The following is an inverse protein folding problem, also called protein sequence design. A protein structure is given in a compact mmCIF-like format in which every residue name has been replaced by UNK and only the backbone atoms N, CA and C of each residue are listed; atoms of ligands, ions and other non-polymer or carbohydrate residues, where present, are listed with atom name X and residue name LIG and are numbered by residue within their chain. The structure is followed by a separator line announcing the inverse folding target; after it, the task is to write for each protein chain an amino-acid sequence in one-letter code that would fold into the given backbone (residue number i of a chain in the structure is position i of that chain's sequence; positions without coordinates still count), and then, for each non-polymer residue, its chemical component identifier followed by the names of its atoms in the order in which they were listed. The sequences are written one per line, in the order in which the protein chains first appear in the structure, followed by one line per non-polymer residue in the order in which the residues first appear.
data_IF_107684918336
#
_entry.id   IF_107684918336
#
_cell.length_a   1.000
_cell.length_b   1.000
_cell.length_c   1.000
_cell.angle_alpha   90.00
_cell.angle_beta   90.00
_cell.angle_gamma   90.00
#
_symmetry.space_group_name_H-M   'P 1'
#
loop_
_entity.id
_entity.type
_entity.pdbx_description
1 polymer ?
#
# COMPACT_ATOMS: atom_id res chain seq x y z
N UNK A 1 -5.42 -17.77 -20.88
CA UNK A 1 -6.45 -18.13 -21.86
C UNK A 1 -7.74 -17.38 -21.56
N UNK A 2 -8.13 -17.35 -20.29
CA UNK A 2 -9.35 -16.68 -19.84
C UNK A 2 -8.98 -15.59 -18.85
N UNK A 3 -9.61 -14.43 -19.00
CA UNK A 3 -9.39 -13.32 -18.09
C UNK A 3 -10.21 -13.49 -16.83
N UNK A 4 -9.55 -13.43 -15.67
CA UNK A 4 -10.25 -13.58 -14.40
C UNK A 4 -11.23 -12.45 -14.16
N UNK A 5 -11.08 -11.32 -14.87
CA UNK A 5 -12.05 -10.22 -14.72
C UNK A 5 -13.41 -10.61 -15.27
N UNK A 6 -13.45 -11.35 -16.38
CA UNK A 6 -14.73 -11.74 -16.96
C UNK A 6 -15.52 -12.63 -16.01
N UNK A 7 -14.84 -13.58 -15.35
CA UNK A 7 -15.55 -14.45 -14.40
C UNK A 7 -16.17 -13.64 -13.27
N UNK A 8 -15.43 -12.66 -12.74
CA UNK A 8 -15.97 -11.83 -11.67
C UNK A 8 -17.12 -10.97 -12.16
N UNK A 9 -17.10 -10.56 -13.43
CA UNK A 9 -18.17 -9.74 -13.97
C UNK A 9 -19.50 -10.49 -13.97
N UNK A 10 -19.49 -11.76 -14.37
CA UNK A 10 -20.69 -12.57 -14.47
C UNK A 10 -21.00 -13.36 -13.21
N UNK A 11 -20.58 -12.85 -12.05
CA UNK A 11 -20.78 -13.50 -10.76
C UNK A 11 -21.63 -12.59 -9.87
N UNK A 12 -21.80 -13.01 -8.62
CA UNK A 12 -22.56 -12.28 -7.62
C UNK A 12 -21.68 -12.14 -6.37
N UNK A 13 -20.78 -11.16 -6.36
CA UNK A 13 -19.85 -11.05 -5.23
C UNK A 13 -20.57 -10.86 -3.90
N UNK A 14 -19.96 -11.39 -2.86
CA UNK A 14 -20.50 -11.35 -1.49
C UNK A 14 -19.48 -10.66 -0.61
N UNK A 15 -19.96 -9.72 0.21
CA UNK A 15 -19.07 -8.94 1.07
C UNK A 15 -18.82 -9.72 2.35
N UNK A 16 -17.56 -9.80 2.76
CA UNK A 16 -17.16 -10.44 4.01
C UNK A 16 -16.38 -9.40 4.82
N UNK A 17 -16.95 -8.99 5.95
CA UNK A 17 -16.30 -8.00 6.79
C UNK A 17 -15.12 -8.62 7.54
N UNK A 18 -14.17 -7.76 7.91
CA UNK A 18 -13.04 -8.20 8.70
C UNK A 18 -13.46 -8.80 10.03
N UNK A 19 -12.92 -9.97 10.36
CA UNK A 19 -13.32 -10.67 11.56
C UNK A 19 -14.60 -11.47 11.41
N UNK A 20 -15.07 -11.68 10.19
CA UNK A 20 -16.31 -12.38 9.91
C UNK A 20 -16.03 -13.63 9.09
N UNK A 21 -17.10 -14.34 8.72
CA UNK A 21 -16.96 -15.61 8.03
C UNK A 21 -18.23 -15.89 7.23
N UNK A 22 -18.06 -16.40 6.02
CA UNK A 22 -19.14 -16.88 5.17
C UNK A 22 -18.83 -18.29 4.71
N UNK A 23 -19.88 -19.05 4.41
CA UNK A 23 -19.73 -20.43 3.99
C UNK A 23 -20.62 -20.72 2.79
N UNK A 24 -20.07 -21.49 1.84
CA UNK A 24 -20.82 -22.01 0.71
C UNK A 24 -20.92 -23.52 0.83
N UNK A 25 -22.07 -24.07 0.45
CA UNK A 25 -22.33 -25.49 0.54
C UNK A 25 -22.53 -26.08 -0.84
N UNK A 26 -21.94 -27.25 -1.07
CA UNK A 26 -22.03 -27.94 -2.37
C UNK A 26 -22.28 -29.42 -2.09
N UNK A 27 -23.54 -29.84 -2.22
CA UNK A 27 -23.91 -31.23 -2.03
C UNK A 27 -24.12 -31.99 -3.33
N UNK A 28 -24.34 -31.29 -4.43
CA UNK A 28 -24.52 -31.96 -5.72
C UNK A 28 -23.26 -32.75 -6.05
N UNK A 29 -23.35 -34.07 -6.28
CA UNK A 29 -22.13 -34.85 -6.55
C UNK A 29 -21.43 -34.46 -7.84
N UNK A 30 -22.10 -33.75 -8.75
CA UNK A 30 -21.48 -33.38 -10.02
C UNK A 30 -20.52 -32.22 -9.90
N UNK A 31 -20.33 -31.66 -8.70
CA UNK A 31 -19.44 -30.53 -8.49
C UNK A 31 -18.05 -31.10 -8.21
N UNK A 32 -17.22 -31.18 -9.25
CA UNK A 32 -15.87 -31.72 -9.10
C UNK A 32 -14.94 -30.74 -8.42
N UNK A 33 -15.07 -29.45 -8.70
CA UNK A 33 -14.19 -28.45 -8.10
C UNK A 33 -14.90 -27.11 -8.10
N UNK A 34 -14.42 -26.20 -7.25
CA UNK A 34 -14.95 -24.85 -7.13
C UNK A 34 -13.82 -23.85 -7.27
N UNK A 35 -14.15 -22.65 -7.70
CA UNK A 35 -13.19 -21.58 -7.93
C UNK A 35 -13.51 -20.41 -6.99
N UNK A 36 -12.54 -20.02 -6.18
CA UNK A 36 -12.69 -18.93 -5.22
C UNK A 36 -12.02 -17.69 -5.78
N UNK A 37 -12.76 -16.59 -5.86
CA UNK A 37 -12.23 -15.30 -6.28
C UNK A 37 -12.41 -14.31 -5.12
N UNK A 38 -11.33 -13.63 -4.76
CA UNK A 38 -11.34 -12.67 -3.66
C UNK A 38 -10.81 -11.34 -4.16
N UNK A 39 -11.63 -10.29 -4.00
CA UNK A 39 -11.25 -8.94 -4.40
C UNK A 39 -11.59 -7.97 -3.27
N UNK A 40 -10.98 -6.79 -3.33
CA UNK A 40 -11.27 -5.69 -2.41
C UNK A 40 -11.47 -4.42 -3.22
N UNK A 41 -11.85 -3.35 -2.52
CA UNK A 41 -11.96 -2.03 -3.14
C UNK A 41 -10.67 -1.22 -2.95
N UNK A 42 -9.54 -1.81 -3.31
CA UNK A 42 -8.26 -1.14 -3.31
C UNK A 42 -7.35 -1.49 -2.15
N UNK A 43 -7.92 -1.74 -0.97
CA UNK A 43 -7.11 -1.95 0.23
C UNK A 43 -6.53 -3.36 0.26
N UNK A 44 -5.55 -3.59 1.13
CA UNK A 44 -4.95 -4.93 1.21
C UNK A 44 -5.95 -5.98 1.68
N UNK A 45 -5.71 -7.23 1.26
CA UNK A 45 -6.57 -8.36 1.59
C UNK A 45 -5.83 -9.32 2.51
N UNK A 46 -6.55 -9.81 3.52
CA UNK A 46 -6.03 -10.83 4.44
C UNK A 46 -7.15 -11.81 4.71
N UNK A 47 -7.07 -13.01 4.14
CA UNK A 47 -8.18 -13.95 4.12
C UNK A 47 -7.72 -15.34 4.53
N UNK A 48 -8.71 -16.17 4.85
CA UNK A 48 -8.51 -17.59 5.15
C UNK A 48 -9.55 -18.40 4.40
N UNK A 49 -9.10 -19.28 3.51
CA UNK A 49 -9.97 -20.13 2.72
C UNK A 49 -9.78 -21.55 3.19
N UNK A 50 -10.86 -22.19 3.63
CA UNK A 50 -10.81 -23.54 4.18
C UNK A 50 -11.91 -24.39 3.58
N UNK A 51 -11.56 -25.62 3.20
CA UNK A 51 -12.51 -26.62 2.77
C UNK A 51 -12.83 -27.51 3.96
N UNK A 52 -14.10 -27.57 4.34
CA UNK A 52 -14.57 -28.39 5.44
C UNK A 52 -15.35 -29.57 4.90
N UNK A 53 -15.01 -30.78 5.34
CA UNK A 53 -15.65 -32.00 4.87
C UNK A 53 -16.58 -32.61 5.90
N UNK A 54 -16.13 -32.78 7.12
CA UNK A 54 -16.93 -33.36 8.18
C UNK A 54 -17.03 -32.44 9.38
N UNK A 55 -17.35 -33.00 10.55
CA UNK A 55 -17.46 -32.16 11.75
C UNK A 55 -16.17 -31.43 12.11
N UNK A 56 -15.00 -32.07 11.92
CA UNK A 56 -13.75 -31.48 12.36
C UNK A 56 -12.61 -31.71 11.38
N UNK A 57 -12.91 -31.89 10.10
CA UNK A 57 -11.91 -32.19 9.08
C UNK A 57 -11.68 -30.99 8.18
N UNK A 58 -10.42 -30.59 8.03
CA UNK A 58 -10.01 -29.48 7.18
C UNK A 58 -8.90 -29.99 6.26
N UNK A 59 -9.24 -30.70 5.19
CA UNK A 59 -8.20 -31.24 4.29
C UNK A 59 -7.56 -30.18 3.40
N UNK A 60 -8.19 -29.01 3.25
CA UNK A 60 -7.70 -27.99 2.33
C UNK A 60 -7.88 -26.63 2.98
N UNK A 61 -6.81 -25.86 3.10
CA UNK A 61 -6.88 -24.56 3.74
C UNK A 61 -5.76 -23.66 3.23
N UNK A 62 -6.04 -22.35 3.20
CA UNK A 62 -5.11 -21.36 2.68
C UNK A 62 -5.07 -20.15 3.59
N UNK A 63 -3.91 -19.52 3.70
CA UNK A 63 -3.75 -18.21 4.33
C UNK A 63 -3.28 -17.25 3.24
N UNK A 64 -4.12 -16.30 2.90
CA UNK A 64 -3.91 -15.44 1.72
C UNK A 64 -3.58 -14.03 2.18
N UNK A 65 -2.81 -13.32 1.36
CA UNK A 65 -2.50 -11.91 1.59
C UNK A 65 -2.23 -11.25 0.25
N UNK A 66 -2.97 -10.19 -0.05
CA UNK A 66 -2.81 -9.43 -1.28
C UNK A 66 -2.71 -7.95 -0.92
N UNK A 67 -1.74 -7.26 -1.51
CA UNK A 67 -1.52 -5.85 -1.18
C UNK A 67 -2.60 -4.95 -1.73
N UNK A 68 -3.16 -5.28 -2.91
CA UNK A 68 -4.17 -4.46 -3.56
C UNK A 68 -5.19 -5.38 -4.21
N UNK A 69 -6.35 -5.54 -3.57
CA UNK A 69 -7.35 -6.44 -4.10
C UNK A 69 -8.05 -5.92 -5.34
N UNK A 70 -8.16 -4.59 -5.47
CA UNK A 70 -8.77 -4.03 -6.67
C UNK A 70 -7.90 -4.30 -7.90
N UNK A 71 -6.59 -4.12 -7.78
CA UNK A 71 -5.70 -4.36 -8.90
C UNK A 71 -5.54 -5.85 -9.17
N UNK A 72 -5.33 -6.64 -8.12
CA UNK A 72 -4.98 -8.05 -8.24
C UNK A 72 -6.16 -8.91 -7.78
N UNK A 73 -6.52 -9.89 -8.59
CA UNK A 73 -7.59 -10.83 -8.27
C UNK A 73 -6.96 -12.12 -7.74
N UNK A 74 -7.32 -12.50 -6.52
CA UNK A 74 -6.95 -13.80 -6.01
C UNK A 74 -7.82 -14.88 -6.65
N UNK A 75 -7.23 -16.04 -6.89
CA UNK A 75 -7.93 -17.12 -7.56
C UNK A 75 -7.32 -18.45 -7.17
N UNK A 76 -8.17 -19.42 -6.86
CA UNK A 76 -7.75 -20.78 -6.56
C UNK A 76 -8.90 -21.72 -6.86
N UNK A 77 -8.62 -22.76 -7.65
CA UNK A 77 -9.60 -23.81 -7.94
C UNK A 77 -9.39 -24.92 -6.94
N UNK A 78 -10.42 -25.21 -6.15
CA UNK A 78 -10.36 -26.19 -5.07
C UNK A 78 -11.11 -27.44 -5.51
N UNK A 79 -10.48 -28.60 -5.34
CA UNK A 79 -11.16 -29.84 -5.62
C UNK A 79 -12.17 -30.18 -4.55
N UNK A 80 -13.29 -30.76 -4.97
CA UNK A 80 -14.36 -31.20 -4.07
C UNK A 80 -14.70 -32.64 -4.42
N UNK A 81 -13.78 -33.57 -4.15
CA UNK A 81 -13.94 -34.95 -4.65
C UNK A 81 -15.14 -35.69 -4.09
N UNK A 82 -15.25 -35.82 -2.77
CA UNK A 82 -16.15 -36.78 -2.16
C UNK A 82 -17.15 -36.08 -1.25
N UNK A 83 -18.42 -36.49 -1.36
CA UNK A 83 -19.43 -36.12 -0.41
C UNK A 83 -19.75 -34.64 -0.42
N UNK A 84 -20.55 -34.19 0.55
CA UNK A 84 -20.84 -32.76 0.66
C UNK A 84 -19.60 -32.01 1.13
N UNK A 85 -19.31 -30.90 0.44
CA UNK A 85 -18.19 -30.04 0.78
C UNK A 85 -18.70 -28.63 0.98
N UNK A 86 -18.32 -28.00 2.09
CA UNK A 86 -18.64 -26.61 2.36
C UNK A 86 -17.35 -25.80 2.38
N UNK A 87 -17.32 -24.73 1.57
CA UNK A 87 -16.19 -23.82 1.52
C UNK A 87 -16.43 -22.68 2.48
N UNK A 88 -15.40 -22.31 3.24
CA UNK A 88 -15.51 -21.27 4.27
C UNK A 88 -14.48 -20.18 4.00
N UNK A 89 -14.96 -18.95 3.87
CA UNK A 89 -14.11 -17.77 3.70
C UNK A 89 -14.14 -17.00 5.01
N UNK A 90 -12.98 -16.79 5.61
CA UNK A 90 -12.84 -16.05 6.85
C UNK A 90 -11.92 -14.87 6.62
N UNK A 91 -12.48 -13.66 6.72
CA UNK A 91 -11.69 -12.44 6.62
C UNK A 91 -10.99 -12.22 7.96
N UNK A 92 -9.66 -12.34 7.96
CA UNK A 92 -8.89 -12.26 9.19
C UNK A 92 -8.27 -10.89 9.42
N UNK A 93 -8.48 -9.96 8.48
CA UNK A 93 -8.02 -8.60 8.69
C UNK A 93 -8.96 -7.82 9.59
N UNK A 94 -8.51 -6.62 9.97
CA UNK A 94 -9.30 -5.76 10.84
C UNK A 94 -10.53 -5.26 10.08
N UNK A 95 -11.33 -4.43 10.76
CA UNK A 95 -12.54 -3.90 10.16
C UNK A 95 -12.24 -2.98 8.98
N UNK A 96 -11.00 -2.52 8.84
CA UNK A 96 -10.64 -1.59 7.79
C UNK A 96 -10.40 -2.26 6.43
N UNK A 97 -10.36 -3.58 6.37
CA UNK A 97 -9.97 -4.32 5.17
C UNK A 97 -11.05 -5.32 4.79
N UNK A 98 -12.19 -4.85 4.31
CA UNK A 98 -13.22 -5.76 3.80
C UNK A 98 -12.79 -6.38 2.49
N UNK A 99 -13.40 -7.53 2.18
CA UNK A 99 -13.11 -8.24 0.94
C UNK A 99 -14.40 -8.72 0.31
N UNK A 100 -14.35 -8.91 -1.01
CA UNK A 100 -15.43 -9.54 -1.77
C UNK A 100 -15.04 -10.98 -2.07
N UNK A 101 -16.02 -11.87 -2.10
CA UNK A 101 -15.77 -13.29 -2.28
C UNK A 101 -16.75 -13.89 -3.27
N UNK A 102 -16.22 -14.64 -4.23
CA UNK A 102 -17.03 -15.42 -5.17
C UNK A 102 -16.47 -16.84 -5.19
N UNK A 103 -17.27 -17.79 -4.72
CA UNK A 103 -16.95 -19.21 -4.81
C UNK A 103 -18.14 -19.91 -5.45
N UNK A 104 -17.92 -20.53 -6.59
CA UNK A 104 -18.97 -21.16 -7.38
C UNK A 104 -18.41 -22.44 -7.98
N UNK A 105 -19.26 -23.40 -8.31
CA UNK A 105 -18.76 -24.65 -8.88
C UNK A 105 -18.02 -24.41 -10.19
N UNK A 106 -16.93 -25.15 -10.37
CA UNK A 106 -16.13 -25.06 -11.59
C UNK A 106 -16.81 -25.88 -12.69
N UNK A 107 -16.17 -25.99 -13.84
CA UNK A 107 -16.70 -26.75 -14.96
C UNK A 107 -15.57 -27.51 -15.64
N UNK A 108 -15.94 -28.52 -16.43
CA UNK A 108 -14.94 -29.30 -17.15
C UNK A 108 -14.14 -28.42 -18.10
N UNK A 109 -14.78 -27.37 -18.63
CA UNK A 109 -14.13 -26.42 -19.52
C UNK A 109 -13.75 -25.12 -18.80
N UNK A 110 -13.62 -25.17 -17.48
CA UNK A 110 -13.36 -23.99 -16.67
C UNK A 110 -11.89 -23.72 -16.45
N UNK A 111 -11.59 -23.09 -15.32
CA UNK A 111 -10.22 -22.66 -15.04
C UNK A 111 -9.29 -23.85 -14.91
N UNK A 112 -9.74 -24.94 -14.29
CA UNK A 112 -8.86 -26.08 -14.07
C UNK A 112 -8.37 -26.66 -15.39
N UNK A 113 -9.26 -26.77 -16.38
CA UNK A 113 -8.85 -27.32 -17.68
C UNK A 113 -7.82 -26.42 -18.34
N UNK A 114 -8.02 -25.11 -18.30
CA UNK A 114 -7.05 -24.19 -18.88
C UNK A 114 -5.73 -24.24 -18.16
N UNK A 115 -5.75 -24.29 -16.83
CA UNK A 115 -4.52 -24.39 -16.05
C UNK A 115 -3.76 -25.65 -16.43
N UNK A 116 -4.46 -26.78 -16.54
CA UNK A 116 -3.80 -28.02 -16.93
C UNK A 116 -3.24 -27.93 -18.35
N UNK A 117 -4.00 -27.33 -19.28
CA UNK A 117 -3.55 -27.24 -20.65
C UNK A 117 -2.30 -26.38 -20.78
N UNK A 118 -2.24 -25.25 -20.06
CA UNK A 118 -1.10 -24.36 -20.17
C UNK A 118 0.14 -24.91 -19.44
N UNK A 119 -0.05 -25.87 -18.55
CA UNK A 119 1.04 -26.31 -17.68
C UNK A 119 2.16 -26.99 -18.48
N UNK A 120 3.38 -26.84 -17.97
CA UNK A 120 4.56 -27.50 -18.50
C UNK A 120 5.04 -28.53 -17.48
N UNK A 121 5.83 -29.50 -17.95
CA UNK A 121 6.37 -30.55 -17.10
C UNK A 121 6.83 -29.98 -15.77
N UNK A 122 6.29 -30.53 -14.68
CA UNK A 122 6.58 -30.02 -13.35
C UNK A 122 8.00 -30.35 -12.93
N UNK A 123 8.52 -29.55 -12.00
CA UNK A 123 9.83 -29.75 -11.41
C UNK A 123 9.69 -30.01 -9.92
N UNK A 124 10.66 -30.71 -9.36
CA UNK A 124 10.60 -31.13 -7.96
C UNK A 124 11.27 -30.09 -7.07
N UNK A 125 10.62 -29.78 -5.95
CA UNK A 125 11.17 -28.89 -4.93
C UNK A 125 11.24 -29.68 -3.63
N UNK A 126 12.45 -29.82 -3.10
CA UNK A 126 12.64 -30.54 -1.85
C UNK A 126 12.09 -29.73 -0.68
N UNK A 127 11.73 -30.43 0.39
CA UNK A 127 11.27 -29.78 1.60
C UNK A 127 12.32 -28.85 2.18
N UNK A 128 11.92 -27.63 2.51
CA UNK A 128 12.84 -26.63 2.98
C UNK A 128 13.58 -25.88 1.89
N UNK A 129 13.32 -26.20 0.63
CA UNK A 129 13.92 -25.53 -0.51
C UNK A 129 12.90 -24.60 -1.15
N UNK A 130 13.28 -23.98 -2.27
CA UNK A 130 12.38 -23.09 -2.98
C UNK A 130 12.82 -23.01 -4.44
N UNK A 131 11.93 -22.50 -5.27
CA UNK A 131 12.18 -22.28 -6.68
C UNK A 131 11.73 -20.88 -7.07
N UNK A 132 12.34 -20.36 -8.13
CA UNK A 132 12.09 -19.00 -8.60
C UNK A 132 11.69 -19.05 -10.07
N UNK A 133 10.67 -18.26 -10.43
CA UNK A 133 10.12 -18.23 -11.78
C UNK A 133 9.99 -16.79 -12.25
N UNK A 134 11.09 -16.18 -12.71
CA UNK A 134 10.98 -14.84 -13.30
C UNK A 134 10.06 -14.86 -14.51
N UNK A 135 9.25 -13.80 -14.64
CA UNK A 135 8.35 -13.63 -15.77
C UNK A 135 8.57 -12.26 -16.38
N UNK A 136 8.35 -12.18 -17.68
CA UNK A 136 8.59 -10.94 -18.40
C UNK A 136 7.36 -10.05 -18.36
N UNK A 137 7.53 -8.74 -18.60
CA UNK A 137 6.40 -7.81 -18.46
C UNK A 137 5.19 -8.16 -19.32
N UNK A 138 5.34 -9.05 -20.30
CA UNK A 138 4.23 -9.37 -21.20
C UNK A 138 3.19 -10.27 -20.57
N UNK A 139 3.50 -10.91 -19.44
CA UNK A 139 2.60 -11.86 -18.81
C UNK A 139 1.70 -11.11 -17.82
N UNK A 140 0.40 -11.36 -17.91
CA UNK A 140 -0.58 -10.78 -17.00
C UNK A 140 -1.03 -11.73 -15.89
N UNK A 141 -1.08 -13.04 -16.17
CA UNK A 141 -1.42 -14.01 -15.15
C UNK A 141 -0.62 -15.28 -15.41
N UNK A 142 -0.38 -16.04 -14.33
CA UNK A 142 0.40 -17.26 -14.40
C UNK A 142 -0.36 -18.37 -13.68
N UNK A 143 -0.37 -19.56 -14.26
CA UNK A 143 -1.00 -20.72 -13.66
C UNK A 143 0.01 -21.49 -12.82
N UNK A 144 -0.41 -21.89 -11.61
CA UNK A 144 0.42 -22.62 -10.67
C UNK A 144 -0.27 -23.94 -10.34
N UNK A 145 0.49 -25.02 -10.44
CA UNK A 145 0.02 -26.35 -10.05
C UNK A 145 1.04 -26.94 -9.08
N UNK A 146 0.56 -27.38 -7.93
CA UNK A 146 1.40 -28.02 -6.91
C UNK A 146 0.86 -29.41 -6.63
N UNK A 147 1.74 -30.41 -6.72
CA UNK A 147 1.35 -31.81 -6.56
C UNK A 147 2.39 -32.55 -5.74
N UNK A 148 1.97 -33.69 -5.19
CA UNK A 148 2.88 -34.63 -4.55
C UNK A 148 2.62 -36.02 -5.11
N UNK A 149 3.30 -37.03 -4.57
CA UNK A 149 3.06 -38.41 -4.94
C UNK A 149 2.15 -39.14 -3.96
N UNK A 150 1.62 -38.44 -2.96
CA UNK A 150 0.76 -39.05 -1.96
C UNK A 150 0.99 -38.49 -0.58
N UNK A 151 2.03 -37.68 -0.41
CA UNK A 151 2.33 -37.06 0.87
C UNK A 151 1.50 -35.81 1.08
N UNK A 152 1.38 -35.35 2.33
CA UNK A 152 0.72 -34.06 2.57
C UNK A 152 1.53 -32.92 1.97
N UNK A 153 0.82 -31.86 1.59
CA UNK A 153 1.40 -30.72 0.89
C UNK A 153 1.46 -29.52 1.82
N UNK A 154 2.65 -28.94 1.96
CA UNK A 154 2.86 -27.74 2.76
C UNK A 154 3.76 -26.81 1.96
N UNK A 155 3.17 -25.78 1.37
CA UNK A 155 3.88 -24.90 0.45
C UNK A 155 3.55 -23.45 0.79
N UNK A 156 4.33 -22.55 0.18
CA UNK A 156 4.09 -21.11 0.28
C UNK A 156 4.46 -20.46 -1.05
N UNK A 157 3.49 -19.80 -1.67
CA UNK A 157 3.68 -19.11 -2.94
C UNK A 157 3.81 -17.63 -2.65
N UNK A 158 4.85 -17.00 -3.20
CA UNK A 158 5.08 -15.58 -3.04
C UNK A 158 5.27 -14.94 -4.42
N UNK A 159 4.57 -13.84 -4.66
CA UNK A 159 4.77 -13.02 -5.84
C UNK A 159 5.54 -11.78 -5.43
N UNK A 160 6.65 -11.52 -6.11
CA UNK A 160 7.52 -10.40 -5.81
C UNK A 160 7.66 -9.50 -7.02
N UNK A 161 7.62 -8.19 -6.78
CA UNK A 161 7.97 -7.18 -7.77
C UNK A 161 9.27 -6.47 -7.40
N UNK A 162 10.08 -7.07 -6.54
CA UNK A 162 11.34 -6.50 -6.11
C UNK A 162 12.13 -7.49 -5.30
N UNK A 163 13.32 -7.09 -4.83
CA UNK A 163 14.13 -7.99 -4.01
C UNK A 163 13.35 -8.66 -2.89
N UNK A 164 12.76 -7.88 -1.98
CA UNK A 164 12.00 -8.45 -0.88
C UNK A 164 10.61 -7.85 -0.83
N UNK A 165 10.07 -7.51 -1.99
CA UNK A 165 8.83 -6.74 -2.11
C UNK A 165 7.69 -7.71 -2.40
N UNK A 166 7.05 -8.18 -1.33
CA UNK A 166 6.00 -9.19 -1.45
C UNK A 166 4.67 -8.52 -1.80
N UNK A 167 4.07 -8.95 -2.90
CA UNK A 167 2.75 -8.47 -3.30
C UNK A 167 1.64 -9.46 -3.01
N UNK A 168 1.94 -10.77 -3.09
CA UNK A 168 0.94 -11.79 -2.82
C UNK A 168 1.63 -12.99 -2.18
N UNK A 169 1.05 -13.49 -1.08
CA UNK A 169 1.61 -14.63 -0.36
C UNK A 169 0.47 -15.60 -0.06
N UNK A 170 0.70 -16.88 -0.35
CA UNK A 170 -0.29 -17.93 -0.16
C UNK A 170 0.38 -19.08 0.59
N UNK A 171 0.03 -19.24 1.87
CA UNK A 171 0.52 -20.35 2.69
C UNK A 171 -0.56 -21.43 2.68
N UNK A 172 -0.37 -22.45 1.84
CA UNK A 172 -1.38 -23.46 1.59
C UNK A 172 -1.03 -24.77 2.27
N UNK A 173 -2.07 -25.56 2.56
CA UNK A 173 -1.91 -26.89 3.11
C UNK A 173 -2.94 -27.83 2.49
N UNK A 174 -2.49 -29.01 2.10
CA UNK A 174 -3.37 -30.05 1.59
C UNK A 174 -2.97 -31.38 2.22
N UNK A 175 -3.97 -32.21 2.50
CA UNK A 175 -3.70 -33.49 3.17
C UNK A 175 -3.08 -34.50 2.22
N UNK A 176 -3.39 -34.42 0.93
CA UNK A 176 -2.84 -35.37 -0.05
C UNK A 176 -2.68 -34.64 -1.38
N UNK A 177 -1.43 -34.35 -1.75
CA UNK A 177 -1.19 -33.66 -3.00
C UNK A 177 -1.62 -34.45 -4.22
N UNK A 178 -1.52 -35.78 -4.17
CA UNK A 178 -1.96 -36.60 -5.28
C UNK A 178 -3.47 -36.52 -5.45
N UNK A 179 -4.21 -36.69 -4.36
CA UNK A 179 -5.67 -36.65 -4.41
C UNK A 179 -6.21 -35.23 -4.53
N UNK A 180 -5.52 -34.25 -3.93
CA UNK A 180 -6.04 -32.88 -3.82
C UNK A 180 -4.99 -31.91 -4.35
N UNK A 181 -4.82 -31.83 -5.66
CA UNK A 181 -3.85 -30.88 -6.22
C UNK A 181 -4.28 -29.44 -5.97
N UNK A 182 -3.28 -28.55 -5.91
CA UNK A 182 -3.52 -27.13 -5.68
C UNK A 182 -3.44 -26.39 -7.01
N UNK A 183 -4.56 -25.83 -7.43
CA UNK A 183 -4.64 -24.97 -8.61
C UNK A 183 -4.82 -23.53 -8.16
N UNK A 184 -4.17 -22.60 -8.87
CA UNK A 184 -4.29 -21.19 -8.55
C UNK A 184 -3.72 -20.37 -9.69
N UNK A 185 -4.34 -19.22 -9.93
CA UNK A 185 -3.87 -18.25 -10.92
C UNK A 185 -3.41 -17.01 -10.18
N UNK A 186 -2.20 -16.56 -10.48
CA UNK A 186 -1.62 -15.37 -9.88
C UNK A 186 -1.51 -14.31 -10.96
N UNK A 187 -2.22 -13.20 -10.79
CA UNK A 187 -2.12 -12.08 -11.71
C UNK A 187 -0.80 -11.34 -11.46
N UNK A 188 -0.15 -10.94 -12.56
CA UNK A 188 1.17 -10.32 -12.50
C UNK A 188 1.15 -9.01 -13.28
N UNK A 189 0.46 -8.00 -12.77
CA UNK A 189 0.53 -6.68 -13.40
C UNK A 189 1.89 -6.03 -13.20
N UNK A 190 2.29 -5.25 -14.20
CA UNK A 190 3.55 -4.51 -14.11
C UNK A 190 4.74 -5.26 -14.63
N UNK A 191 5.91 -4.99 -14.05
CA UNK A 191 7.17 -5.60 -14.49
C UNK A 191 7.94 -6.05 -13.26
N UNK A 192 8.94 -6.91 -13.50
CA UNK A 192 9.74 -7.43 -12.43
C UNK A 192 9.04 -8.45 -11.57
N UNK A 193 7.99 -9.09 -12.09
CA UNK A 193 7.22 -10.07 -11.33
C UNK A 193 8.00 -11.38 -11.24
N UNK A 194 8.22 -11.85 -10.02
CA UNK A 194 8.94 -13.09 -9.76
C UNK A 194 8.12 -13.94 -8.81
N UNK A 195 7.87 -15.19 -9.19
CA UNK A 195 7.09 -16.12 -8.39
C UNK A 195 8.05 -17.04 -7.66
N UNK A 196 7.98 -17.04 -6.33
CA UNK A 196 8.79 -17.92 -5.48
C UNK A 196 7.88 -18.96 -4.85
N UNK A 197 8.18 -20.23 -5.08
CA UNK A 197 7.47 -21.36 -4.49
C UNK A 197 8.36 -21.96 -3.43
N UNK A 198 7.89 -21.95 -2.18
CA UNK A 198 8.68 -22.39 -1.04
C UNK A 198 8.01 -23.63 -0.45
N UNK A 199 8.77 -24.72 -0.37
CA UNK A 199 8.30 -25.97 0.23
C UNK A 199 8.69 -25.94 1.70
N UNK A 200 7.73 -25.63 2.57
CA UNK A 200 8.01 -25.46 3.99
C UNK A 200 8.01 -26.77 4.77
N UNK A 201 7.71 -27.89 4.12
CA UNK A 201 7.73 -29.17 4.80
C UNK A 201 9.17 -29.62 5.05
N UNK A 202 9.38 -30.55 5.98
CA UNK A 202 10.73 -31.07 6.21
C UNK A 202 11.30 -31.72 4.95
N UNK A 203 12.59 -32.04 5.02
CA UNK A 203 13.33 -32.45 3.83
C UNK A 203 12.70 -33.67 3.17
N UNK A 204 12.09 -34.57 3.94
CA UNK A 204 11.57 -35.82 3.43
C UNK A 204 10.15 -35.69 2.87
N UNK A 205 9.71 -34.48 2.53
CA UNK A 205 8.39 -34.24 1.95
C UNK A 205 8.53 -33.35 0.71
N UNK A 206 9.02 -33.92 -0.40
CA UNK A 206 9.12 -33.14 -1.63
C UNK A 206 7.76 -32.94 -2.29
N UNK A 207 7.69 -31.93 -3.16
CA UNK A 207 6.50 -31.65 -3.94
C UNK A 207 6.89 -31.35 -5.38
N UNK A 208 5.89 -31.30 -6.25
CA UNK A 208 6.06 -30.98 -7.66
C UNK A 208 5.37 -29.66 -7.97
N UNK A 209 6.03 -28.83 -8.77
CA UNK A 209 5.51 -27.51 -9.11
C UNK A 209 5.64 -27.26 -10.60
N UNK A 210 4.75 -26.41 -11.11
CA UNK A 210 4.80 -26.00 -12.52
C UNK A 210 4.13 -24.64 -12.61
N UNK A 211 4.93 -23.59 -12.81
CA UNK A 211 4.43 -22.22 -12.96
C UNK A 211 4.69 -21.80 -14.40
N UNK A 212 3.61 -21.64 -15.16
CA UNK A 212 3.68 -21.26 -16.56
C UNK A 212 3.01 -19.91 -16.77
N UNK A 213 3.29 -19.29 -17.90
CA UNK A 213 2.58 -18.09 -18.29
C UNK A 213 1.18 -18.46 -18.74
N UNK A 214 0.17 -17.76 -18.19
CA UNK A 214 -1.22 -18.08 -18.47
C UNK A 214 -1.85 -17.07 -19.43
N UNK A 215 -1.79 -15.78 -19.10
CA UNK A 215 -2.37 -14.73 -19.93
C UNK A 215 -1.29 -13.72 -20.28
N UNK A 216 -1.01 -13.59 -21.57
CA UNK A 216 -0.03 -12.63 -22.07
C UNK A 216 -0.74 -11.67 -23.01
N UNK A 217 -0.54 -10.37 -22.78
CA UNK A 217 -1.27 -9.36 -23.54
C UNK A 217 -0.49 -8.79 -24.71
N UNK A 218 0.83 -8.81 -24.63
CA UNK A 218 1.63 -8.23 -25.70
C UNK A 218 1.44 -6.73 -25.84
N UNK A 219 1.45 -6.01 -24.72
CA UNK A 219 1.20 -4.59 -24.75
C UNK A 219 2.33 -3.80 -25.39
N UNK A 220 3.48 -3.75 -24.73
CA UNK A 220 4.64 -3.05 -25.27
C UNK A 220 4.35 -1.59 -25.56
N UNK A 221 3.71 -0.89 -24.62
CA UNK A 221 3.37 0.52 -24.77
C UNK A 221 4.46 1.35 -24.11
N UNK A 222 5.10 2.22 -24.89
CA UNK A 222 6.23 3.03 -24.43
C UNK A 222 5.95 4.51 -24.64
N UNK A 223 4.74 4.95 -24.31
CA UNK A 223 4.43 6.37 -24.39
C UNK A 223 5.05 7.14 -23.23
N UNK A 224 5.18 6.50 -22.07
CA UNK A 224 5.76 7.16 -20.91
C UNK A 224 7.26 7.37 -21.04
N UNK A 225 7.90 6.77 -22.04
CA UNK A 225 9.33 6.94 -22.22
C UNK A 225 9.65 8.36 -22.65
N UNK A 226 10.52 9.03 -21.90
CA UNK A 226 10.88 10.41 -22.11
C UNK A 226 11.01 11.13 -20.80
N UNK A 227 10.94 12.46 -20.86
CA UNK A 227 11.05 13.27 -19.66
C UNK A 227 9.93 12.91 -18.67
N UNK A 228 10.29 12.80 -17.40
CA UNK A 228 9.33 12.52 -16.34
C UNK A 228 8.77 13.83 -15.81
N UNK A 229 7.47 14.03 -15.93
CA UNK A 229 6.80 15.25 -15.53
C UNK A 229 5.95 14.97 -14.31
N UNK A 230 6.05 15.84 -13.31
CA UNK A 230 5.28 15.68 -12.10
C UNK A 230 3.81 16.00 -12.31
N UNK A 231 3.04 15.80 -11.25
CA UNK A 231 1.61 16.10 -11.31
C UNK A 231 1.37 17.56 -11.65
N UNK A 232 0.47 17.79 -12.59
CA UNK A 232 0.12 19.14 -13.03
C UNK A 232 -1.19 19.56 -12.39
N UNK A 233 -1.21 20.74 -11.80
CA UNK A 233 -2.38 21.22 -11.07
C UNK A 233 -2.50 22.75 -11.18
N UNK B 1 11.93 25.15 17.21
CA UNK B 1 11.93 24.76 18.61
C UNK B 1 12.42 23.33 18.77
N UNK B 2 12.03 22.46 17.83
CA UNK B 2 12.42 21.06 17.84
C UNK B 2 12.92 20.68 16.44
N UNK B 3 13.94 19.84 16.39
CA UNK B 3 14.49 19.39 15.12
C UNK B 3 13.91 18.04 14.75
N UNK B 4 13.41 17.93 13.51
CA UNK B 4 12.89 16.65 13.04
C UNK B 4 13.97 15.58 13.07
N UNK B 5 15.23 15.96 12.89
CA UNK B 5 16.33 15.00 12.94
C UNK B 5 16.46 14.38 14.33
N UNK B 6 16.20 15.16 15.38
CA UNK B 6 16.27 14.63 16.74
C UNK B 6 15.26 13.51 16.94
N UNK B 7 14.02 13.72 16.47
CA UNK B 7 12.99 12.69 16.60
C UNK B 7 13.29 11.51 15.69
N UNK B 8 13.65 11.78 14.44
CA UNK B 8 13.91 10.70 13.49
C UNK B 8 15.09 9.83 13.91
N UNK B 9 15.99 10.36 14.74
CA UNK B 9 17.13 9.57 15.21
C UNK B 9 16.72 8.58 16.30
N UNK B 10 15.67 8.89 17.06
CA UNK B 10 15.16 8.00 18.11
C UNK B 10 13.95 7.21 17.62
N UNK B 11 13.95 6.84 16.34
CA UNK B 11 12.82 6.14 15.72
C UNK B 11 13.34 4.86 15.08
N UNK B 12 12.41 4.12 14.46
CA UNK B 12 12.72 2.87 13.77
C UNK B 12 12.14 2.97 12.36
N UNK B 13 12.88 3.60 11.43
CA UNK B 13 12.33 3.82 10.09
C UNK B 13 12.05 2.50 9.38
N UNK B 14 11.03 2.52 8.53
CA UNK B 14 10.60 1.37 7.76
C UNK B 14 10.71 1.71 6.28
N UNK B 15 11.36 0.84 5.52
CA UNK B 15 11.53 1.06 4.09
C UNK B 15 10.24 0.66 3.37
N UNK B 16 9.78 1.52 2.48
CA UNK B 16 8.62 1.26 1.64
C UNK B 16 9.10 1.35 0.20
N UNK B 17 9.05 0.22 -0.52
CA UNK B 17 9.51 0.19 -1.89
C UNK B 17 8.51 0.88 -2.82
N UNK B 18 9.00 1.24 -4.00
CA UNK B 18 8.14 1.85 -4.99
C UNK B 18 6.98 0.95 -5.37
N UNK B 19 5.76 1.46 -5.23
CA UNK B 19 4.57 0.68 -5.52
C UNK B 19 4.04 -0.12 -4.35
N UNK B 20 4.72 -0.14 -3.21
CA UNK B 20 4.33 -0.94 -2.07
C UNK B 20 3.48 -0.12 -1.09
N UNK B 21 3.19 -0.70 0.06
CA UNK B 21 2.32 -0.08 1.04
C UNK B 21 2.53 -0.75 2.39
N UNK B 22 2.78 0.05 3.42
CA UNK B 22 2.81 -0.42 4.80
C UNK B 22 1.71 0.28 5.58
N UNK B 23 1.24 -0.39 6.63
CA UNK B 23 0.16 0.12 7.46
C UNK B 23 0.52 0.01 8.93
N UNK B 24 0.01 0.95 9.71
CA UNK B 24 0.15 0.94 11.16
C UNK B 24 -1.24 0.90 11.78
N UNK B 25 -1.34 0.35 12.98
CA UNK B 25 -2.60 0.26 13.70
C UNK B 25 -2.45 0.88 15.08
N UNK B 26 -3.39 1.76 15.42
CA UNK B 26 -3.42 2.43 16.72
C UNK B 26 -4.84 2.30 17.28
N UNK B 27 -5.10 1.19 17.96
CA UNK B 27 -6.40 0.96 18.61
C UNK B 27 -6.48 1.59 19.99
N UNK B 28 -5.37 2.04 20.55
CA UNK B 28 -5.37 2.62 21.88
C UNK B 28 -6.02 4.01 21.85
N UNK B 29 -7.11 4.25 22.59
CA UNK B 29 -7.72 5.58 22.57
C UNK B 29 -6.84 6.68 23.18
N UNK B 30 -5.82 6.31 23.94
CA UNK B 30 -4.92 7.32 24.51
C UNK B 30 -4.09 8.03 23.44
N UNK B 31 -4.08 7.53 22.22
CA UNK B 31 -3.29 8.10 21.13
C UNK B 31 -4.12 9.21 20.48
N UNK B 32 -3.82 10.46 20.81
CA UNK B 32 -4.57 11.58 20.25
C UNK B 32 -4.16 11.86 18.81
N UNK B 33 -2.88 11.72 18.48
CA UNK B 33 -2.41 12.02 17.13
C UNK B 33 -1.10 11.27 16.89
N UNK B 34 -0.77 11.10 15.61
CA UNK B 34 0.44 10.41 15.18
C UNK B 34 1.21 11.32 14.24
N UNK B 35 2.53 11.39 14.42
CA UNK B 35 3.39 12.19 13.58
C UNK B 35 4.05 11.30 12.53
N UNK B 36 3.96 11.71 11.27
CA UNK B 36 4.45 10.92 10.14
C UNK B 36 5.68 11.62 9.58
N UNK B 37 6.80 10.90 9.55
CA UNK B 37 8.06 11.40 9.00
C UNK B 37 8.49 10.50 7.85
N UNK B 38 8.75 11.11 6.69
CA UNK B 38 9.21 10.39 5.51
C UNK B 38 10.53 10.97 5.03
N UNK B 39 11.46 10.08 4.67
CA UNK B 39 12.76 10.47 4.14
C UNK B 39 13.13 9.54 2.99
N UNK B 40 14.24 9.87 2.33
CA UNK B 40 14.82 9.00 1.31
C UNK B 40 16.34 9.09 1.41
N UNK B 41 17.02 8.32 0.57
CA UNK B 41 18.48 8.38 0.46
C UNK B 41 18.90 9.30 -0.68
N UNK B 42 18.37 10.53 -0.69
CA UNK B 42 18.76 11.52 -1.66
C UNK B 42 17.92 11.55 -2.93
N UNK B 43 17.21 10.48 -3.23
CA UNK B 43 16.36 10.45 -4.41
C UNK B 43 14.99 11.04 -4.11
N UNK B 44 14.24 11.43 -5.14
CA UNK B 44 12.94 12.08 -4.90
C UNK B 44 11.97 11.17 -4.15
N UNK B 45 11.01 11.82 -3.49
CA UNK B 45 9.97 11.16 -2.72
C UNK B 45 8.62 11.40 -3.38
N UNK B 46 7.79 10.36 -3.41
CA UNK B 46 6.44 10.46 -3.96
C UNK B 46 5.57 9.42 -3.25
N UNK B 47 4.75 9.88 -2.31
CA UNK B 47 4.00 8.98 -1.44
C UNK B 47 2.59 9.48 -1.25
N UNK B 48 1.70 8.55 -0.92
CA UNK B 48 0.34 8.85 -0.48
C UNK B 48 0.20 8.47 0.98
N UNK B 49 -0.29 9.41 1.79
CA UNK B 49 -0.55 9.17 3.21
C UNK B 49 -2.06 9.27 3.41
N UNK B 50 -2.65 8.22 3.96
CA UNK B 50 -4.09 8.17 4.21
C UNK B 50 -4.35 7.68 5.62
N UNK B 51 -5.44 8.18 6.20
CA UNK B 51 -5.96 7.69 7.47
C UNK B 51 -7.20 6.86 7.18
N UNK B 52 -7.20 5.61 7.63
CA UNK B 52 -8.31 4.69 7.43
C UNK B 52 -8.99 4.47 8.77
N UNK B 53 -10.31 4.69 8.81
CA UNK B 53 -11.09 4.54 10.03
C UNK B 53 -12.07 3.37 9.94
N UNK B 54 -12.94 3.38 8.92
CA UNK B 54 -13.88 2.31 8.73
C UNK B 54 -13.53 1.45 7.53
N UNK B 55 -14.44 0.57 7.12
CA UNK B 55 -14.17 -0.26 5.95
C UNK B 55 -13.90 0.54 4.68
N UNK B 56 -14.60 1.67 4.48
CA UNK B 56 -14.48 2.42 3.24
C UNK B 56 -14.44 3.92 3.49
N UNK B 57 -13.96 4.34 4.65
CA UNK B 57 -13.86 5.75 5.00
C UNK B 57 -12.40 6.15 5.14
N UNK B 58 -11.99 7.17 4.40
CA UNK B 58 -10.65 7.75 4.52
C UNK B 58 -10.82 9.24 4.77
N UNK B 59 -10.93 9.66 6.04
CA UNK B 59 -11.22 11.07 6.34
C UNK B 59 -10.02 11.99 6.27
N UNK B 60 -8.82 11.49 5.97
CA UNK B 60 -7.63 12.33 5.99
C UNK B 60 -6.59 11.67 5.08
N UNK B 61 -6.35 12.28 3.91
CA UNK B 61 -5.40 11.75 2.94
C UNK B 61 -4.52 12.88 2.41
N UNK B 62 -3.34 12.50 1.95
CA UNK B 62 -2.31 13.46 1.55
C UNK B 62 -1.49 12.91 0.39
N UNK B 63 -1.40 13.68 -0.68
CA UNK B 63 -0.56 13.37 -1.84
C UNK B 63 0.70 14.20 -1.72
N UNK B 64 1.85 13.53 -1.61
CA UNK B 64 3.09 14.18 -1.18
C UNK B 64 4.16 14.01 -2.26
N UNK B 65 4.94 15.06 -2.47
CA UNK B 65 6.07 15.05 -3.39
C UNK B 65 7.20 15.88 -2.81
N UNK B 66 8.40 15.31 -2.78
CA UNK B 66 9.60 16.02 -2.34
C UNK B 66 10.71 15.74 -3.34
N UNK B 67 11.37 16.79 -3.82
CA UNK B 67 12.41 16.62 -4.83
C UNK B 67 13.60 15.83 -4.29
N UNK B 68 14.01 16.11 -3.05
CA UNK B 68 15.12 15.41 -2.42
C UNK B 68 14.70 15.03 -1.00
N UNK B 69 14.65 13.73 -0.73
CA UNK B 69 14.21 13.26 0.57
C UNK B 69 15.29 13.26 1.65
N UNK B 70 16.56 13.18 1.25
CA UNK B 70 17.63 13.24 2.25
C UNK B 70 17.80 14.66 2.79
N UNK B 71 17.80 15.65 1.90
CA UNK B 71 17.92 17.04 2.35
C UNK B 71 16.67 17.49 3.11
N UNK B 72 15.50 17.09 2.64
CA UNK B 72 14.23 17.59 3.16
C UNK B 72 13.44 16.42 3.75
N UNK B 73 13.13 16.52 5.04
CA UNK B 73 12.32 15.52 5.73
C UNK B 73 10.86 15.97 5.69
N UNK B 74 10.00 15.16 5.09
CA UNK B 74 8.58 15.44 5.13
C UNK B 74 8.03 15.13 6.51
N UNK B 75 7.19 16.01 7.04
CA UNK B 75 6.63 15.83 8.37
C UNK B 75 5.17 16.25 8.36
N UNK B 76 4.34 15.49 9.08
CA UNK B 76 2.94 15.82 9.25
C UNK B 76 2.44 15.18 10.54
N UNK B 77 1.49 15.85 11.18
CA UNK B 77 0.84 15.33 12.38
C UNK B 77 -0.63 15.11 12.04
N UNK B 78 -1.09 13.88 12.22
CA UNK B 78 -2.44 13.49 11.85
C UNK B 78 -3.23 13.20 13.12
N UNK B 79 -4.37 13.86 13.26
CA UNK B 79 -5.24 13.60 14.40
C UNK B 79 -6.00 12.31 14.22
N UNK B 80 -6.20 11.60 15.34
CA UNK B 80 -6.90 10.32 15.37
C UNK B 80 -7.96 10.38 16.45
N UNK B 81 -9.04 11.13 16.21
CA UNK B 81 -9.98 11.44 17.30
C UNK B 81 -10.71 10.24 17.87
N UNK B 82 -11.34 9.43 17.02
CA UNK B 82 -12.35 8.47 17.47
C UNK B 82 -11.97 7.06 17.05
N UNK B 83 -11.90 6.15 18.03
CA UNK B 83 -11.82 4.74 17.77
C UNK B 83 -10.48 4.31 17.21
N UNK B 84 -10.41 3.09 16.69
CA UNK B 84 -9.16 2.62 16.08
C UNK B 84 -8.95 3.21 14.70
N UNK B 85 -7.70 3.56 14.42
CA UNK B 85 -7.30 4.10 13.13
C UNK B 85 -6.05 3.38 12.66
N UNK B 86 -5.90 3.28 11.34
CA UNK B 86 -4.68 2.75 10.74
C UNK B 86 -4.20 3.72 9.67
N UNK B 87 -2.92 4.06 9.72
CA UNK B 87 -2.31 4.99 8.77
C UNK B 87 -1.70 4.19 7.62
N UNK B 88 -2.10 4.53 6.39
CA UNK B 88 -1.64 3.83 5.20
C UNK B 88 -0.64 4.70 4.47
N UNK B 89 0.62 4.30 4.48
CA UNK B 89 1.69 5.00 3.76
C UNK B 89 1.96 4.24 2.48
N UNK B 90 1.55 4.81 1.34
CA UNK B 90 1.72 4.18 0.05
C UNK B 90 2.81 4.91 -0.73
N UNK B 91 3.79 4.16 -1.21
CA UNK B 91 4.82 4.70 -2.10
C UNK B 91 4.31 4.59 -3.54
N UNK B 92 3.92 5.72 -4.13
CA UNK B 92 3.40 5.72 -5.49
C UNK B 92 4.48 5.99 -6.52
N UNK B 93 5.74 6.13 -6.10
CA UNK B 93 6.82 6.29 -7.04
C UNK B 93 7.20 4.97 -7.69
N UNK B 94 8.16 5.06 -8.61
CA UNK B 94 8.65 3.87 -9.29
C UNK B 94 9.70 3.17 -8.42
N UNK B 95 10.19 2.03 -8.93
CA UNK B 95 11.13 1.23 -8.15
C UNK B 95 12.38 2.03 -7.79
N UNK B 96 12.73 3.03 -8.59
CA UNK B 96 13.95 3.80 -8.38
C UNK B 96 13.88 4.70 -7.15
N UNK B 97 12.70 4.89 -6.55
CA UNK B 97 12.50 5.89 -5.50
C UNK B 97 11.94 5.22 -4.26
N UNK B 98 12.76 4.49 -3.51
CA UNK B 98 12.33 4.01 -2.19
C UNK B 98 12.27 5.15 -1.19
N UNK B 99 11.44 4.96 -0.16
CA UNK B 99 11.30 5.94 0.90
C UNK B 99 11.36 5.26 2.26
N UNK B 100 11.88 5.98 3.25
CA UNK B 100 11.88 5.55 4.63
C UNK B 100 10.77 6.28 5.38
N UNK B 101 10.04 5.55 6.22
CA UNK B 101 8.85 6.07 6.86
C UNK B 101 8.89 5.83 8.36
N UNK B 102 8.50 6.85 9.11
CA UNK B 102 8.31 6.74 10.56
C UNK B 102 6.93 7.29 10.88
N UNK B 103 6.15 6.52 11.63
CA UNK B 103 4.84 6.97 12.13
C UNK B 103 4.71 6.42 13.54
N UNK B 104 4.74 7.30 14.53
CA UNK B 104 4.67 6.93 15.93
C UNK B 104 3.68 7.86 16.61
N UNK B 105 3.10 7.45 17.73
CA UNK B 105 2.12 8.30 18.41
C UNK B 105 2.76 9.61 18.86
N UNK B 106 1.98 10.69 18.76
CA UNK B 106 2.38 11.98 19.27
C UNK B 106 2.07 12.05 20.76
N UNK B 107 2.70 13.02 21.45
CA UNK B 107 2.54 13.17 22.89
C UNK B 107 1.97 14.55 23.17
N UNK B 108 1.70 14.82 24.46
CA UNK B 108 1.20 16.12 24.85
C UNK B 108 2.22 17.21 24.55
N UNK B 109 3.49 16.95 24.86
CA UNK B 109 4.58 17.90 24.65
C UNK B 109 5.35 17.60 23.37
N UNK B 110 4.66 17.13 22.34
CA UNK B 110 5.26 16.74 21.08
C UNK B 110 5.21 17.83 20.04
N UNK B 111 5.01 17.43 18.79
CA UNK B 111 5.08 18.37 17.68
C UNK B 111 3.84 19.26 17.63
N UNK B 112 2.65 18.68 17.84
CA UNK B 112 1.44 19.47 17.80
C UNK B 112 1.51 20.63 18.79
N UNK B 113 2.01 20.37 20.00
CA UNK B 113 2.17 21.43 20.99
C UNK B 113 3.13 22.49 20.47
N UNK B 114 4.25 22.08 19.89
CA UNK B 114 5.21 23.04 19.38
C UNK B 114 4.65 23.86 18.22
N UNK B 115 3.97 23.19 17.29
CA UNK B 115 3.40 23.89 16.15
C UNK B 115 2.37 24.92 16.63
N UNK B 116 1.53 24.53 17.59
CA UNK B 116 0.59 25.48 18.16
C UNK B 116 1.30 26.62 18.86
N UNK B 117 2.39 26.33 19.58
CA UNK B 117 3.08 27.36 20.33
C UNK B 117 3.70 28.40 19.41
N UNK B 118 4.24 27.96 18.26
CA UNK B 118 4.87 28.90 17.33
C UNK B 118 3.86 29.56 16.40
N UNK B 119 2.62 29.09 16.38
CA UNK B 119 1.64 29.60 15.43
C UNK B 119 1.21 31.02 15.77
N UNK B 120 0.93 31.80 14.73
CA UNK B 120 0.42 33.16 14.85
C UNK B 120 -1.02 33.19 14.35
N UNK B 121 -1.77 34.18 14.84
CA UNK B 121 -3.17 34.34 14.48
C UNK B 121 -3.38 34.07 12.99
N UNK B 122 -4.35 33.21 12.70
CA UNK B 122 -4.55 32.70 11.35
C UNK B 122 -5.31 33.69 10.49
N UNK B 123 -5.09 33.60 9.18
CA UNK B 123 -5.79 34.39 8.19
C UNK B 123 -6.60 33.46 7.29
N UNK B 124 -7.55 34.05 6.56
CA UNK B 124 -8.49 33.30 5.75
C UNK B 124 -8.07 33.32 4.29
N UNK B 125 -8.25 32.18 3.62
CA UNK B 125 -8.05 32.06 2.18
C UNK B 125 -9.39 31.66 1.58
N UNK B 126 -9.87 32.43 0.62
CA UNK B 126 -11.15 32.13 0.00
C UNK B 126 -11.02 30.92 -0.93
N UNK B 127 -12.15 30.26 -1.16
CA UNK B 127 -12.18 29.15 -2.07
C UNK B 127 -11.70 29.55 -3.46
N UNK B 128 -10.76 28.80 -4.01
CA UNK B 128 -10.18 29.13 -5.30
C UNK B 128 -9.13 30.21 -5.26
N UNK B 129 -8.80 30.74 -4.10
CA UNK B 129 -7.79 31.76 -3.94
C UNK B 129 -6.46 31.11 -3.53
N UNK B 130 -5.47 31.94 -3.18
CA UNK B 130 -4.18 31.44 -2.72
C UNK B 130 -3.51 32.51 -1.88
N UNK B 131 -2.52 32.07 -1.11
CA UNK B 131 -1.73 32.96 -0.27
C UNK B 131 -0.25 32.61 -0.41
N UNK B 132 0.60 33.60 -0.18
CA UNK B 132 2.04 33.45 -0.35
C UNK B 132 2.74 33.87 0.93
N UNK B 133 3.74 33.08 1.34
CA UNK B 133 4.45 33.30 2.60
C UNK B 133 5.96 33.26 2.35
N UNK B 134 6.58 34.41 2.08
CA UNK B 134 8.03 34.44 1.94
C UNK B 134 8.71 34.38 3.31
N UNK B 135 9.92 33.83 3.32
CA UNK B 135 10.68 33.67 4.54
C UNK B 135 12.14 34.05 4.29
N UNK B 136 12.79 34.54 5.34
CA UNK B 136 14.18 34.93 5.23
C UNK B 136 15.10 33.73 5.40
N UNK B 137 16.35 33.82 4.95
CA UNK B 137 17.21 32.62 4.92
C UNK B 137 17.50 32.03 6.29
N UNK B 138 17.30 32.79 7.38
CA UNK B 138 17.71 32.31 8.69
C UNK B 138 16.81 31.22 9.24
N UNK B 139 15.62 31.04 8.66
CA UNK B 139 14.66 30.06 9.18
C UNK B 139 14.87 28.73 8.46
N UNK B 140 15.02 27.66 9.23
CA UNK B 140 15.25 26.33 8.67
C UNK B 140 13.97 25.55 8.43
N UNK B 141 12.96 25.71 9.29
CA UNK B 141 11.70 25.01 9.15
C UNK B 141 10.56 25.95 9.53
N UNK B 142 9.39 25.71 8.93
CA UNK B 142 8.20 26.50 9.20
C UNK B 142 7.07 25.57 9.61
N UNK B 143 6.20 26.08 10.48
CA UNK B 143 5.03 25.35 10.94
C UNK B 143 3.79 25.86 10.23
N UNK B 144 2.97 24.93 9.74
CA UNK B 144 1.76 25.25 8.99
C UNK B 144 0.58 24.60 9.67
N UNK B 145 -0.49 25.36 9.88
CA UNK B 145 -1.75 24.87 10.41
C UNK B 145 -2.85 25.31 9.47
N UNK B 146 -3.74 24.38 9.09
CA UNK B 146 -4.87 24.67 8.23
C UNK B 146 -6.14 24.17 8.92
N UNK B 147 -7.19 25.00 8.87
CA UNK B 147 -8.44 24.69 9.54
C UNK B 147 -9.59 25.26 8.74
N UNK B 148 -10.80 24.77 9.05
CA UNK B 148 -12.03 25.39 8.57
C UNK B 148 -12.99 25.54 9.74
N UNK B 149 -14.23 25.93 9.47
CA UNK B 149 -15.25 26.01 10.50
C UNK B 149 -16.09 24.74 10.61
N UNK B 150 -15.76 23.71 9.85
CA UNK B 150 -16.52 22.46 9.87
C UNK B 150 -16.61 21.81 8.51
N UNK B 151 -16.36 22.57 7.46
CA UNK B 151 -16.45 22.07 6.09
C UNK B 151 -15.18 21.31 5.73
N UNK B 152 -15.24 20.40 4.76
CA UNK B 152 -14.04 19.65 4.38
C UNK B 152 -12.94 20.57 3.86
N UNK B 153 -11.70 20.18 4.14
CA UNK B 153 -10.52 20.97 3.80
C UNK B 153 -9.89 20.41 2.52
N UNK B 154 -9.76 21.25 1.50
CA UNK B 154 -9.13 20.88 0.23
C UNK B 154 -8.08 21.93 -0.08
N UNK B 155 -6.83 21.66 0.29
CA UNK B 155 -5.76 22.64 0.16
C UNK B 155 -4.54 22.00 -0.49
N UNK B 156 -3.75 22.84 -1.15
CA UNK B 156 -2.47 22.45 -1.74
C UNK B 156 -1.38 23.36 -1.19
N UNK B 157 -0.32 22.77 -0.67
CA UNK B 157 0.82 23.49 -0.11
C UNK B 157 2.01 23.26 -1.02
N UNK B 158 2.70 24.34 -1.39
CA UNK B 158 3.86 24.28 -2.27
C UNK B 158 5.00 25.06 -1.69
N UNK B 159 6.21 24.54 -1.85
CA UNK B 159 7.44 25.22 -1.46
C UNK B 159 8.25 25.49 -2.73
N UNK B 160 8.65 26.74 -2.90
CA UNK B 160 9.41 27.15 -4.07
C UNK B 160 10.70 27.83 -3.65
N UNK B 161 11.77 27.54 -4.38
CA UNK B 161 13.06 28.22 -4.22
C UNK B 161 13.39 29.10 -5.42
N UNK B 162 12.43 29.31 -6.31
CA UNK B 162 12.60 30.19 -7.44
C UNK B 162 11.24 30.63 -7.96
N UNK B 163 11.22 31.24 -9.14
CA UNK B 163 9.93 31.67 -9.71
C UNK B 163 8.94 30.51 -9.82
N UNK B 164 9.34 29.44 -10.49
CA UNK B 164 8.49 28.26 -10.71
C UNK B 164 9.28 27.00 -10.39
N UNK B 165 9.98 27.00 -9.27
CA UNK B 165 10.87 25.91 -8.88
C UNK B 165 10.25 25.19 -7.67
N UNK B 166 9.41 24.21 -7.95
CA UNK B 166 8.74 23.46 -6.89
C UNK B 166 9.72 22.51 -6.20
N UNK B 167 9.75 22.56 -4.88
CA UNK B 167 10.61 21.69 -4.09
C UNK B 167 9.84 20.69 -3.24
N UNK B 168 8.62 21.02 -2.84
CA UNK B 168 7.78 20.14 -2.05
C UNK B 168 6.33 20.50 -2.28
N UNK B 169 5.53 19.53 -2.70
CA UNK B 169 4.11 19.73 -2.96
C UNK B 169 3.33 18.74 -2.09
N UNK B 170 2.34 19.26 -1.36
CA UNK B 170 1.49 18.45 -0.51
C UNK B 170 0.05 18.83 -0.82
N UNK B 171 -0.67 17.93 -1.51
CA UNK B 171 -2.10 18.09 -1.73
C UNK B 171 -2.82 17.30 -0.66
N UNK B 172 -3.46 18.00 0.28
CA UNK B 172 -4.11 17.39 1.42
C UNK B 172 -5.62 17.44 1.28
N UNK B 173 -6.28 16.46 1.86
CA UNK B 173 -7.74 16.45 1.97
C UNK B 173 -8.13 16.06 3.38
N UNK B 174 -9.19 16.67 3.87
CA UNK B 174 -9.78 16.32 5.15
C UNK B 174 -11.30 16.39 5.01
N UNK B 175 -11.99 15.52 5.77
CA UNK B 175 -13.44 15.50 5.70
C UNK B 175 -14.07 16.62 6.53
N UNK B 176 -13.44 16.96 7.66
CA UNK B 176 -13.95 18.03 8.54
C UNK B 176 -12.75 18.83 9.02
N UNK B 177 -12.59 20.04 8.48
CA UNK B 177 -11.44 20.86 8.85
C UNK B 177 -11.43 21.26 10.30
N UNK B 178 -12.60 21.49 10.89
CA UNK B 178 -12.67 21.85 12.30
C UNK B 178 -12.24 20.69 13.18
N UNK B 179 -12.80 19.50 12.93
CA UNK B 179 -12.47 18.33 13.74
C UNK B 179 -11.10 17.77 13.39
N UNK B 180 -10.65 17.94 12.15
CA UNK B 180 -9.42 17.33 11.65
C UNK B 180 -8.53 18.42 11.05
N UNK B 181 -7.86 19.21 11.89
CA UNK B 181 -6.91 20.19 11.37
C UNK B 181 -5.68 19.53 10.78
N UNK B 182 -5.04 20.25 9.87
CA UNK B 182 -3.80 19.81 9.24
C UNK B 182 -2.61 20.48 9.92
N UNK B 183 -1.71 19.67 10.45
CA UNK B 183 -0.47 20.13 11.05
C UNK B 183 0.71 19.60 10.24
N UNK B 184 1.78 20.38 10.19
CA UNK B 184 2.94 19.98 9.40
C UNK B 184 4.10 20.91 9.69
N UNK B 185 5.31 20.37 9.56
CA UNK B 185 6.55 21.13 9.65
C UNK B 185 7.27 20.96 8.32
N UNK B 186 7.40 22.04 7.56
CA UNK B 186 8.04 22.02 6.25
C UNK B 186 9.43 22.62 6.40
N UNK B 187 10.45 21.84 6.05
CA UNK B 187 11.82 22.31 6.14
C UNK B 187 12.14 23.23 4.96
N UNK B 188 12.88 24.30 5.26
CA UNK B 188 13.23 25.33 4.28
C UNK B 188 14.73 25.60 4.34
N UNK B 189 15.55 24.62 3.94
CA UNK B 189 16.99 24.88 3.86
C UNK B 189 17.32 25.86 2.73
N UNK B 190 18.36 26.64 2.94
CA UNK B 190 18.80 27.59 1.94
C UNK B 190 18.10 28.94 2.03
N UNK B 191 17.90 29.59 0.89
CA UNK B 191 17.31 30.91 0.83
C UNK B 191 16.37 30.98 -0.38
N UNK B 192 15.59 32.06 -0.42
CA UNK B 192 14.61 32.22 -1.48
C UNK B 192 13.38 31.36 -1.32
N UNK B 193 13.10 30.90 -0.11
CA UNK B 193 12.01 29.95 0.12
C UNK B 193 10.68 30.69 0.27
N UNK B 194 9.71 30.29 -0.54
CA UNK B 194 8.36 30.83 -0.50
C UNK B 194 7.38 29.67 -0.35
N UNK B 195 6.52 29.75 0.65
CA UNK B 195 5.50 28.73 0.89
C UNK B 195 4.17 29.26 0.36
N UNK B 196 3.58 28.55 -0.58
CA UNK B 196 2.31 28.94 -1.19
C UNK B 196 1.21 28.01 -0.69
N UNK B 197 0.09 28.59 -0.30
CA UNK B 197 -1.08 27.86 0.15
C UNK B 197 -2.24 28.19 -0.78
N UNK B 198 -2.78 27.18 -1.44
CA UNK B 198 -3.88 27.35 -2.39
C UNK B 198 -5.09 26.60 -1.84
N UNK B 199 -6.21 27.31 -1.71
CA UNK B 199 -7.47 26.70 -1.34
C UNK B 199 -8.16 26.20 -2.60
N UNK B 200 -8.27 24.88 -2.72
CA UNK B 200 -8.79 24.25 -3.93
C UNK B 200 -10.29 23.99 -3.88
N UNK B 201 -10.94 24.30 -2.75
CA UNK B 201 -12.38 24.08 -2.64
C UNK B 201 -13.12 25.13 -3.45
N UNK B 202 -14.40 24.87 -3.77
CA UNK B 202 -15.18 25.85 -4.53
C UNK B 202 -15.16 27.22 -3.86
N UNK B 203 -15.60 28.23 -4.62
CA UNK B 203 -15.37 29.62 -4.25
C UNK B 203 -15.99 29.93 -2.88
N UNK B 204 -17.04 29.23 -2.49
CA UNK B 204 -17.71 29.47 -1.22
C UNK B 204 -17.22 28.55 -0.10
N UNK B 205 -15.95 28.15 -0.15
CA UNK B 205 -15.37 27.20 0.82
C UNK B 205 -14.06 27.77 1.36
N UNK B 206 -14.12 28.79 2.21
CA UNK B 206 -12.89 29.37 2.76
C UNK B 206 -12.24 28.45 3.78
N UNK B 207 -10.95 28.69 4.01
CA UNK B 207 -10.20 27.98 5.03
C UNK B 207 -9.31 28.98 5.77
N UNK B 208 -8.78 28.53 6.90
CA UNK B 208 -7.89 29.33 7.74
C UNK B 208 -6.49 28.73 7.70
N UNK B 209 -5.48 29.59 7.54
CA UNK B 209 -4.11 29.17 7.41
C UNK B 209 -3.21 29.98 8.32
N UNK B 210 -2.12 29.36 8.77
CA UNK B 210 -1.08 30.05 9.53
C UNK B 210 0.25 29.41 9.21
N UNK B 211 1.19 30.21 8.70
CA UNK B 211 2.51 29.74 8.32
C UNK B 211 3.54 30.57 9.09
N UNK B 212 4.18 29.96 10.06
CA UNK B 212 5.14 30.65 10.92
C UNK B 212 6.45 29.89 10.95
N UNK B 213 7.55 30.64 11.08
CA UNK B 213 8.85 30.02 11.22
C UNK B 213 8.90 29.18 12.49
N UNK B 214 9.29 27.93 12.35
CA UNK B 214 9.35 27.00 13.48
C UNK B 214 10.75 26.90 14.08
N UNK B 215 11.77 26.77 13.25
CA UNK B 215 13.16 26.70 13.70
C UNK B 215 13.97 27.74 12.97
N UNK B 216 14.73 28.54 13.71
CA UNK B 216 15.63 29.54 13.15
C UNK B 216 17.04 29.21 13.61
N UNK B 217 17.95 29.12 12.64
CA UNK B 217 19.32 28.76 12.95
C UNK B 217 20.09 29.90 13.59
N UNK B 218 20.14 31.04 12.92
CA UNK B 218 20.90 32.17 13.43
C UNK B 218 22.38 31.91 13.55
N UNK B 219 22.88 30.84 12.92
CA UNK B 219 24.29 30.51 13.04
C UNK B 219 25.19 31.58 12.45
N UNK B 220 24.73 32.23 11.39
CA UNK B 220 25.55 33.22 10.71
C UNK B 220 26.79 32.63 10.08
N UNK B 221 26.71 31.39 9.59
CA UNK B 221 27.84 30.74 8.94
C UNK B 221 27.84 31.10 7.47
N UNK B 222 28.95 31.70 7.01
CA UNK B 222 29.07 32.17 5.64
C UNK B 222 30.41 31.75 5.06
N UNK B 223 30.77 30.47 5.21
CA UNK B 223 32.05 29.99 4.72
C UNK B 223 32.16 30.17 3.21
N UNK B 224 31.08 29.90 2.48
CA UNK B 224 31.11 30.00 1.03
C UNK B 224 31.33 31.44 0.56
N UNK B 225 31.12 32.43 1.42
CA UNK B 225 31.32 33.81 1.04
C UNK B 225 32.79 34.06 0.66
N UNK B 226 33.05 34.32 -0.61
CA UNK B 226 34.38 34.52 -1.11
C UNK B 226 34.53 33.87 -2.46
N UNK B 227 35.78 33.62 -2.85
CA UNK B 227 36.05 33.04 -4.17
C UNK B 227 35.41 31.68 -4.30
N UNK B 228 34.58 31.52 -5.33
CA UNK B 228 33.92 30.25 -5.60
C UNK B 228 34.82 29.37 -6.47
N UNK B 229 35.93 28.96 -5.86
CA UNK B 229 36.91 28.13 -6.57
C UNK B 229 36.23 26.84 -7.01
N UNK B 230 36.28 26.57 -8.31
CA UNK B 230 35.71 25.33 -8.83
C UNK B 230 36.32 24.11 -8.17
N UNK B 231 35.67 22.96 -8.30
CA UNK B 231 36.19 21.74 -7.71
C UNK B 231 37.64 21.54 -8.05
N UNK B 232 38.49 21.57 -7.03
CA UNK B 232 39.93 21.37 -7.22
C UNK B 232 40.22 19.87 -7.18
N UNK B 233 40.59 19.32 -8.33
CA UNK B 233 40.83 17.88 -8.45
C UNK B 233 42.21 17.60 -9.03
#
# INVERSE_FOLDING_TARGET
XXXXXXXWDNSSPVIVQGGSLRTWSFANPAIESVQVLLKTEGRPLDADVELWQGPDNTPHKMRVYVEDGALRTFNAVIGTPRGPNTVAIRNIGQLEFPLDAVVRPDRDDGLAAGIASVATRSETIQGGALRTYPFNPTVDSVAIILKTDGRPLNARIELLQGPNNNKQVVELYTEDGLDRPFFAIVETPGSGNVVRVVNTAPVEFPLYASVDAYRVGGGGDWADDGLMIGRAF
XXXXXXXWDNSSPVIVQGGSLRTWSFANPAIESVQVLLKTEGRPLDADVELWQGPDNTPHKMRVYVEDGALRTFNAVIGTPRGPNTVAIRNIGQLEFPLDAVVRPDRDDGLAAGIASVATRSETIQGGALRTYPFNPTVDSVAIILKTDGRPLNARIELLQGPNNNKQVVELYTEDGLDRPFFAIVETPGSGNVVRVVNTAPVEFPLYASVDAYRVGGGGDWADDGLMIGRAF
#
